data_IF_174494577294
#
_entry.id   IF_174494577294
#
_cell.length_a   1.000
_cell.length_b   1.000
_cell.length_c   1.000
_cell.angle_alpha   90.00
_cell.angle_beta   90.00
_cell.angle_gamma   90.00
#
_symmetry.space_group_name_H-M   'P 1'
#
loop_
_entity.id
_entity.type
_entity.pdbx_description
1 polymer ?
#
# COMPACT_ATOMS: atom_id res chain seq x y z
N UNK A 1 19.34 27.03 -9.43
CA UNK A 1 19.59 25.81 -8.16
C UNK A 1 18.69 24.90 -8.30
N UNK A 2 17.41 24.94 -8.04
CA UNK A 2 16.28 24.30 -7.90
C UNK A 2 15.78 23.64 -8.61
N UNK A 3 15.86 24.16 -10.16
CA UNK A 3 15.47 23.71 -11.61
C UNK A 3 16.60 23.03 -12.06
N UNK A 4 17.85 23.25 -11.59
CA UNK A 4 18.76 21.81 -12.33
C UNK A 4 18.63 20.84 -11.26
N UNK A 5 18.16 20.47 -10.12
CA UNK A 5 17.90 19.56 -9.36
C UNK A 5 17.08 18.62 -10.28
N UNK A 6 16.30 19.38 -10.68
CA UNK A 6 14.48 18.71 -11.03
C UNK A 6 14.86 18.36 -12.48
N UNK A 7 15.72 18.88 -13.30
CA UNK A 7 16.33 18.49 -15.10
C UNK A 7 17.16 17.37 -14.83
N UNK A 8 17.61 17.44 -13.99
CA UNK A 8 19.42 16.67 -14.36
C UNK A 8 18.63 15.24 -14.21
N UNK A 9 18.10 15.01 -13.51
CA UNK A 9 17.69 13.03 -12.66
C UNK A 9 16.66 13.09 -14.55
N UNK A 10 16.10 13.65 -14.49
CA UNK A 10 14.88 13.83 -15.71
C UNK A 10 16.00 13.52 -17.33
N UNK A 11 16.74 14.01 -17.14
CA UNK A 11 17.15 14.24 -18.27
C UNK A 11 18.72 12.94 -18.55
N UNK A 12 19.53 13.09 -17.00
CA UNK A 12 19.87 11.45 -16.99
C UNK A 12 19.46 10.56 -17.23
N UNK A 13 18.20 10.38 -16.57
CA UNK A 13 17.52 9.10 -17.22
C UNK A 13 16.85 9.29 -18.46
N UNK A 14 16.37 9.26 -19.19
CA UNK A 14 16.75 9.91 -20.85
C UNK A 14 17.93 9.71 -21.57
N UNK A 15 19.00 10.20 -21.21
CA UNK A 15 19.90 9.42 -21.94
C UNK A 15 20.56 8.31 -21.53
N UNK A 16 20.24 7.96 -20.32
CA UNK A 16 19.92 6.25 -19.86
C UNK A 16 19.52 5.24 -21.11
N UNK A 17 18.46 5.87 -21.05
CA UNK A 17 17.14 4.98 -21.84
C UNK A 17 17.68 5.15 -23.23
N UNK A 18 18.26 5.37 -24.14
CA UNK A 18 18.88 5.07 -25.42
C UNK A 18 19.74 4.48 -25.10
N UNK A 19 20.45 4.02 -24.64
CA UNK A 19 21.43 2.38 -24.49
C UNK A 19 20.44 0.64 -24.65
N UNK A 20 20.29 0.54 -25.67
CA UNK A 20 19.61 -0.84 -25.84
C UNK A 20 20.08 -1.63 -24.98
N UNK A 21 21.43 -1.97 -24.54
CA UNK A 21 22.08 -2.94 -24.06
C UNK A 21 21.27 -2.83 -22.41
N UNK A 22 21.05 -1.85 -21.98
CA UNK A 22 20.49 -1.77 -21.05
C UNK A 22 19.51 -2.37 -20.92
N UNK A 23 18.10 -2.49 -21.52
CA UNK A 23 16.86 -3.05 -21.57
C UNK A 23 17.68 -4.29 -21.43
N UNK A 24 18.00 -5.01 -22.34
CA UNK A 24 19.05 -6.49 -22.50
C UNK A 24 19.42 -6.86 -21.08
N UNK A 25 20.16 -6.57 -20.10
CA UNK A 25 20.37 -6.44 -18.83
C UNK A 25 19.34 -6.56 -18.01
N UNK A 26 18.46 -5.52 -18.29
CA UNK A 26 16.84 -5.55 -17.08
C UNK A 26 16.46 -7.17 -17.06
N UNK A 27 16.42 -7.24 -18.55
CA UNK A 27 15.00 -8.17 -18.92
C UNK A 27 16.17 -9.81 -17.98
N UNK A 28 17.37 -9.74 -18.34
CA UNK A 28 18.15 -10.66 -18.21
C UNK A 28 18.59 -10.64 -16.10
N UNK A 29 17.92 -9.83 -15.74
CA UNK A 29 18.19 -9.89 -14.23
C UNK A 29 17.05 -10.51 -14.13
N UNK A 30 17.01 -11.82 -12.81
CA UNK A 30 15.94 -12.25 -12.47
C UNK A 30 14.91 -11.57 -11.09
N UNK A 31 15.96 -11.18 -10.56
CA UNK A 31 14.63 -9.20 -10.01
C UNK A 31 13.83 -8.59 -10.86
N UNK A 32 14.19 -8.41 -11.78
CA UNK A 32 13.14 -7.69 -12.73
C UNK A 32 12.38 -8.35 -12.83
N UNK A 33 11.75 -9.60 -13.46
CA UNK A 33 10.77 -10.64 -13.51
C UNK A 33 9.80 -10.48 -12.27
N UNK A 34 10.74 -10.76 -11.20
CA UNK A 34 9.86 -10.77 -9.98
C UNK A 34 9.27 -9.81 -9.23
N UNK A 35 9.80 -8.88 -9.45
CA UNK A 35 8.98 -6.73 -9.45
C UNK A 35 8.21 -6.82 -10.11
N UNK A 36 8.20 -7.02 -11.54
CA UNK A 36 7.07 -6.80 -12.44
C UNK A 36 5.98 -7.90 -12.07
N UNK A 37 6.68 -8.71 -11.74
CA UNK A 37 5.28 -10.19 -11.19
C UNK A 37 4.77 -9.21 -9.91
N UNK A 38 5.29 -8.71 -8.75
CA UNK A 38 5.40 -8.51 -7.49
C UNK A 38 4.09 -6.87 -8.21
N UNK A 39 4.54 -6.30 -8.59
CA UNK A 39 3.69 -5.03 -9.21
C UNK A 39 2.74 -5.28 -9.65
N UNK A 40 2.07 -6.43 -11.03
CA UNK A 40 1.15 -6.94 -11.38
C UNK A 40 -0.17 -7.43 -10.63
N UNK A 41 0.65 -8.35 -9.50
CA UNK A 41 -0.35 -8.60 -8.51
C UNK A 41 -0.98 -7.83 -7.25
N UNK A 42 -0.13 -6.59 -7.21
CA UNK A 42 -0.52 -5.50 -6.42
C UNK A 42 -1.16 -4.43 -6.79
N UNK A 43 -1.56 -4.29 -8.16
CA UNK A 43 -1.96 -3.45 -8.87
C UNK A 43 -3.43 -4.53 -8.98
N UNK A 44 -3.53 -5.71 -9.98
CA UNK A 44 -3.94 -6.86 -9.86
C UNK A 44 -5.19 -7.46 -8.74
N UNK A 45 -4.72 -6.81 -7.47
CA UNK A 45 -5.27 -7.62 -6.33
C UNK A 45 -5.94 -6.41 -5.72
N UNK A 46 -5.06 -5.58 -5.17
CA UNK A 46 -4.82 -4.27 -4.63
C UNK A 46 -6.22 -3.42 -4.70
N UNK A 47 -6.01 -3.06 -6.23
CA UNK A 47 -7.19 -2.47 -7.06
C UNK A 47 -8.35 -2.44 -6.95
N UNK A 48 -8.70 -3.88 -7.11
CA UNK A 48 -9.69 -4.66 -7.53
C UNK A 48 -10.70 -4.89 -6.30
N UNK A 49 -9.44 -5.64 -4.68
CA UNK A 49 -10.30 -5.76 -3.99
C UNK A 49 -11.06 -4.45 -2.96
N UNK A 50 -9.79 -3.41 -3.60
CA UNK A 50 -9.98 -1.49 -2.97
C UNK A 50 -11.50 -1.55 -3.92
N UNK A 51 -11.58 -1.40 -4.64
CA UNK A 51 -12.61 -1.04 -5.59
C UNK A 51 -13.91 -1.83 -5.19
N UNK A 52 -13.89 -3.18 -4.96
CA UNK A 52 -14.97 -4.01 -4.73
C UNK A 52 -15.85 -3.81 -3.10
N UNK A 53 -14.34 -3.96 -2.37
CA UNK A 53 -14.84 -2.91 -0.26
C UNK A 53 -15.58 -1.67 -0.98
N UNK A 54 -14.99 -0.78 -1.64
CA UNK A 54 -15.53 0.80 -1.73
C UNK A 54 -16.69 0.93 -2.03
N UNK A 55 -17.44 -0.24 -3.19
CA UNK A 55 -18.58 -0.27 -3.84
C UNK A 55 -19.47 -0.72 -2.70
N UNK A 56 -18.87 -1.82 -1.69
CA UNK A 56 -19.98 -1.98 -0.95
C UNK A 56 -20.06 -1.82 -0.04
N UNK A 57 -19.16 -0.56 0.64
CA UNK A 57 -19.30 0.36 1.44
C UNK A 57 -19.90 1.75 1.16
N UNK A 58 -20.16 2.08 -0.02
CA UNK A 58 -20.79 3.26 -0.20
C UNK A 58 -22.28 2.73 -0.36
N UNK A 59 -22.75 1.87 -0.61
CA UNK A 59 -24.17 1.05 -0.41
C UNK A 59 -24.54 1.11 0.89
N UNK A 60 -23.58 0.58 1.81
CA UNK A 60 -24.01 1.13 3.76
C UNK A 60 -23.67 2.05 4.23
N UNK A 61 -23.32 3.15 3.50
CA UNK A 61 -22.87 4.47 3.80
C UNK A 61 -23.92 5.38 3.44
N UNK A 62 -24.86 4.71 2.38
CA UNK A 62 -26.12 5.25 1.67
C UNK A 62 -27.26 5.39 2.63
N UNK A 63 -27.29 4.42 3.50
CA UNK A 63 -28.38 4.08 4.60
C UNK A 63 -28.52 5.40 5.31
N UNK A 64 -29.51 5.62 5.45
CA UNK A 64 -30.19 7.15 5.74
C UNK A 64 -30.19 6.79 7.61
N UNK A 65 -29.92 6.56 8.50
CA UNK A 65 -28.94 5.68 9.89
C UNK A 65 -28.49 7.07 10.46
N UNK A 66 -28.87 7.46 12.14
CA UNK A 66 -28.48 8.42 12.33
C UNK A 66 -26.75 7.83 13.15
N UNK A 67 -26.50 6.82 13.55
CA UNK A 67 -24.91 6.49 13.43
C UNK A 67 -24.46 5.98 12.67
N UNK A 68 -24.67 5.54 11.19
CA UNK A 68 -23.62 5.57 10.26
C UNK A 68 -23.20 6.97 9.99
N UNK A 69 -23.90 8.03 9.80
CA UNK A 69 -23.80 9.51 9.81
C UNK A 69 -22.64 9.54 10.88
N UNK A 70 -22.53 8.77 12.21
CA UNK A 70 -21.67 9.25 13.14
C UNK A 70 -20.48 8.25 12.85
N UNK A 71 -20.71 7.47 11.97
CA UNK A 71 -19.65 6.07 11.58
C UNK A 71 -18.19 6.66 10.18
N UNK A 72 -19.23 8.22 9.51
CA UNK A 72 -18.54 8.23 8.19
C UNK A 72 -17.11 8.94 9.04
N UNK A 73 -17.30 10.18 9.19
CA UNK A 73 -15.90 10.68 9.62
C UNK A 73 -15.21 9.78 10.52
N UNK A 74 -15.44 8.54 11.25
CA UNK A 74 -13.89 8.01 11.38
C UNK A 74 -13.08 6.85 10.50
N UNK A 75 -14.73 6.60 9.48
CA UNK A 75 -14.17 5.67 8.44
C UNK A 75 -13.23 6.74 7.51
N UNK A 76 -13.43 7.78 7.23
CA UNK A 76 -12.67 8.91 6.51
C UNK A 76 -11.18 9.34 7.15
N UNK A 77 -10.75 9.04 8.08
CA UNK A 77 -9.31 9.16 9.01
C UNK A 77 -8.50 9.02 8.10
N UNK A 78 -8.51 7.76 7.96
CA UNK A 78 -7.06 7.19 6.99
C UNK A 78 -6.86 7.85 5.85
N UNK A 79 -7.82 8.34 5.41
CA UNK A 79 -7.28 9.02 4.49
C UNK A 79 -7.00 10.90 4.45
N UNK A 80 -7.98 11.02 5.25
CA UNK A 80 -7.13 12.72 5.84
C UNK A 80 -6.03 12.60 6.29
N UNK A 81 -5.79 11.91 7.03
CA UNK A 81 -3.87 11.44 7.40
C UNK A 81 -3.06 12.05 6.56
N UNK A 82 -1.64 12.05 6.11
CA UNK A 82 -0.43 12.61 5.56
C UNK A 82 0.04 10.88 4.65
N UNK A 83 0.39 10.69 4.25
CA UNK A 83 0.57 9.21 3.20
C UNK A 83 1.81 8.65 4.51
N UNK A 84 2.58 9.32 4.08
CA UNK A 84 4.23 9.23 4.69
C UNK A 84 4.20 8.61 6.08
N UNK A 85 3.42 9.44 6.84
CA UNK A 85 3.41 9.13 8.36
C UNK A 85 2.34 7.73 8.51
N UNK A 86 1.17 7.99 7.77
CA UNK A 86 0.43 6.64 7.94
C UNK A 86 1.13 5.09 7.52
N UNK A 87 2.22 5.31 6.58
CA UNK A 87 2.70 4.27 6.21
C UNK A 87 3.77 3.78 7.27
N UNK A 88 4.75 5.00 7.96
CA UNK A 88 5.67 4.24 8.68
C UNK A 88 4.81 4.11 9.82
N UNK A 89 3.35 4.60 9.98
CA UNK A 89 2.91 4.08 11.51
C UNK A 89 2.97 2.12 11.17
N UNK A 90 2.49 1.95 9.80
CA UNK A 90 2.21 0.84 9.67
C UNK A 90 3.03 0.09 9.73
N UNK A 91 4.06 0.45 9.40
CA UNK A 91 5.61 0.02 9.38
C UNK A 91 6.10 -0.17 10.55
N UNK A 92 6.29 0.68 11.47
CA UNK A 92 6.12 0.29 13.03
C UNK A 92 5.57 -0.78 13.85
N UNK A 93 4.47 -0.81 13.37
CA UNK A 93 3.26 -1.88 13.73
C UNK A 93 3.75 -3.11 13.48
N UNK A 94 3.84 -3.01 12.78
CA UNK A 94 5.10 -4.52 12.01
C UNK A 94 6.31 -4.92 11.98
N UNK A 95 7.48 -4.29 13.14
CA UNK A 95 8.32 -4.01 12.74
C UNK A 95 8.98 -4.25 14.30
N UNK A 96 9.70 -5.80 14.15
CA UNK A 96 10.07 -6.31 15.61
C UNK A 96 9.43 -7.11 16.18
N UNK A 97 10.10 -8.22 17.00
CA UNK A 97 9.35 -9.17 18.06
C UNK A 97 8.34 -8.75 18.69
N UNK A 98 8.47 -7.68 19.42
CA UNK A 98 7.30 -7.03 19.91
C UNK A 98 6.43 -6.11 19.12
N UNK A 99 6.32 -5.94 18.02
CA UNK A 99 5.59 -5.10 16.77
C UNK A 99 3.56 -5.19 17.57
N UNK A 100 3.11 -4.29 17.36
CA UNK A 100 1.58 -4.27 17.98
C UNK A 100 1.10 -5.34 17.56
N UNK A 101 1.24 -5.45 16.15
CA UNK A 101 0.41 -6.45 15.82
C UNK A 101 1.12 -8.01 16.49
N UNK A 102 1.87 -7.84 16.51
CA UNK A 102 3.03 -9.44 17.10
C UNK A 102 2.50 -9.55 18.44
N UNK A 103 2.57 -8.72 19.16
CA UNK A 103 2.01 -8.61 20.33
C UNK A 103 0.14 -8.76 21.20
N UNK A 104 -0.59 -8.27 19.82
CA UNK A 104 -1.92 -8.44 19.82
C UNK A 104 -1.97 -10.08 19.19
N UNK A 105 -1.47 -10.73 18.34
CA UNK A 105 -1.57 -12.16 18.28
C UNK A 105 -0.77 -13.17 18.92
N UNK A 106 0.50 -12.29 19.93
CA UNK A 106 0.15 -13.50 21.25
C UNK A 106 -0.76 -13.48 22.22
N UNK A 107 -0.94 -12.62 22.09
CA UNK A 107 -2.22 -12.38 23.84
C UNK A 107 -3.71 -12.78 23.11
N UNK A 108 -4.12 -12.82 21.85
CA UNK A 108 -5.05 -13.60 21.66
C UNK A 108 -4.86 -14.66 21.27
N UNK A 109 -3.99 -15.03 20.40
CA UNK A 109 -4.10 -16.70 19.60
C UNK A 109 -2.75 -17.62 20.60
N UNK A 110 -1.57 -16.74 21.17
CA UNK A 110 -0.63 -17.57 21.70
C UNK A 110 0.52 -17.75 20.95
N UNK A 111 0.50 -16.84 19.24
CA UNK A 111 1.34 -17.37 18.11
C UNK A 111 2.38 -16.13 18.39
N UNK A 112 3.42 -16.49 18.14
CA UNK A 112 4.66 -16.00 18.08
C UNK A 112 4.51 -14.87 16.78
N UNK A 113 4.48 -13.86 16.62
CA UNK A 113 4.08 -13.03 14.78
C UNK A 113 5.22 -13.30 14.05
N UNK A 114 5.06 -13.68 12.51
CA UNK A 114 6.54 -13.40 11.74
C UNK A 114 6.85 -12.57 11.55
N UNK A 115 8.19 -12.96 11.31
CA UNK A 115 8.88 -11.59 10.47
C UNK A 115 8.14 -11.13 9.00
N UNK A 116 7.37 -10.07 9.26
CA UNK A 116 6.37 -9.82 8.07
C UNK A 116 7.35 -8.72 7.37
N UNK A 117 8.79 -8.45 7.49
CA UNK A 117 8.93 -7.86 5.94
C UNK A 117 9.83 -8.61 5.17
N UNK A 118 10.62 -10.16 5.97
CA UNK A 118 11.63 -11.00 5.68
C UNK A 118 10.39 -11.60 4.41
N UNK A 119 9.43 -12.35 4.94
CA UNK A 119 8.49 -13.06 3.88
C UNK A 119 8.43 -12.10 3.05
N UNK A 120 8.71 -12.84 1.44
CA UNK A 120 7.90 -11.68 0.34
C UNK A 120 6.28 -11.55 0.02
N UNK A 121 5.76 -12.52 0.94
CA UNK A 121 4.13 -13.13 0.50
C UNK A 121 3.49 -12.33 2.01
N UNK A 122 3.99 -12.20 2.76
CA UNK A 122 3.66 -11.09 3.93
C UNK A 122 3.68 -9.68 3.38
N UNK A 123 4.83 -9.28 3.26
CA UNK A 123 5.23 -7.67 2.77
C UNK A 123 4.21 -7.71 1.41
N UNK A 124 4.02 -7.96 1.00
CA UNK A 124 3.51 -7.69 -0.15
C UNK A 124 1.74 -7.86 0.13
N UNK A 125 1.30 -8.70 0.69
CA UNK A 125 -0.42 -8.94 1.50
C UNK A 125 -0.80 -7.56 2.59
N UNK A 126 0.47 -6.90 3.59
CA UNK A 126 0.52 -6.25 4.10
C UNK A 126 0.77 -4.70 3.64
N UNK A 127 1.63 -4.43 2.46
CA UNK A 127 1.76 -3.30 1.34
C UNK A 127 -0.10 -3.05 0.88
N UNK A 128 -0.36 -3.95 0.41
CA UNK A 128 -1.73 -4.13 -0.25
C UNK A 128 -2.93 -3.85 0.96
N UNK A 129 -2.85 -4.26 2.10
CA UNK A 129 -4.24 -3.81 3.68
C UNK A 129 -3.56 -2.06 3.79
N UNK A 130 -2.56 -1.73 3.61
CA UNK A 130 -2.03 -0.39 4.15
C UNK A 130 -2.38 0.35 2.95
N UNK A 131 -2.75 0.17 1.67
CA UNK A 131 -2.70 0.76 0.34
C UNK A 131 -4.72 0.79 0.25
N UNK A 132 -5.03 0.00 0.71
CA UNK A 132 -6.48 -0.18 0.61
C UNK A 132 -7.12 0.84 1.87
N UNK A 133 -6.69 0.53 3.27
CA UNK A 133 -7.00 1.35 4.26
C UNK A 133 -6.47 2.97 3.85
N UNK A 134 -5.10 3.03 3.55
CA UNK A 134 -5.27 4.25 3.09
C UNK A 134 -6.32 5.10 2.25
N UNK A 135 -6.76 4.39 0.77
CA UNK A 135 -7.23 4.88 -0.28
C UNK A 135 -8.55 4.81 0.03
N UNK A 136 -9.41 3.81 0.48
CA UNK A 136 -10.55 3.30 0.54
C UNK A 136 -11.51 4.09 1.04
N UNK A 137 -11.55 5.34 1.66
CA UNK A 137 -12.33 6.01 2.46
C UNK A 137 -12.79 7.02 1.07
N UNK A 138 -11.70 7.60 0.34
CA UNK A 138 -12.27 8.28 -1.01
C UNK A 138 -12.89 7.66 -1.87
N UNK A 139 -12.75 6.35 -2.24
CA UNK A 139 -13.77 5.78 -3.40
C UNK A 139 -14.85 5.53 -2.72
N UNK A 140 -15.21 5.04 -1.48
CA UNK A 140 -16.39 4.83 -1.05
C UNK A 140 -17.08 6.28 -1.12
N UNK A 141 -16.84 7.16 -1.17
CA UNK A 141 -17.26 8.50 -1.23
C UNK A 141 -17.84 9.18 -2.81
N UNK A 142 -17.29 8.31 -3.31
CA UNK A 142 -17.43 8.57 -5.08
C UNK A 142 -18.06 8.07 -5.34
N UNK A 143 -18.43 6.75 -4.91
CA UNK A 143 -18.68 5.58 -5.44
C UNK A 143 -20.77 5.69 -5.16
#
# INVERSE_FOLDING_TARGET
MFGAFVVYPVAYGLWMARDPSLYVDLIANPRYAQTLVNTALYVGVGVNVKMFLALLLSGFFMRRRWWIRALLPVYILPWALPAIPAFVSFHWMLIGEEGLVDSLLSALFGIQGPLWFTDRRLALGWNIVAYIWKWMPFWTLTF
#
